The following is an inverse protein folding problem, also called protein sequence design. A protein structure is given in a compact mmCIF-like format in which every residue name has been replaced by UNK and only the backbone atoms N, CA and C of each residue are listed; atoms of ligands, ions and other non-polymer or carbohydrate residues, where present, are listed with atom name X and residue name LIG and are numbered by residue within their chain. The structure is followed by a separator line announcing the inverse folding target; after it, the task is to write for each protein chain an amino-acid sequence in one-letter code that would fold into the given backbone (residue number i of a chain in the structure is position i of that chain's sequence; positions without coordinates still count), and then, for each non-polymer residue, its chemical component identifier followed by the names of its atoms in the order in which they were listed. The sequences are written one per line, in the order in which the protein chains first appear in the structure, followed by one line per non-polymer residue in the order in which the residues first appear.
data_IF_135619947144
#
_entry.id   IF_135619947144
#
_cell.length_a   1.000
_cell.length_b   1.000
_cell.length_c   1.000
_cell.angle_alpha   90.00
_cell.angle_beta   90.00
_cell.angle_gamma   90.00
#
_symmetry.space_group_name_H-M   'P 1'
#
loop_
_entity.id
_entity.type
_entity.pdbx_description
1 polymer ?
#
# COMPACT_ATOMS: atom_id res chain seq x y z
N UNK A 1 -3.99 -35.56 -49.58
CA UNK A 1 -4.77 -34.60 -48.62
C UNK A 1 -4.42 -34.30 -47.37
N UNK A 2 -4.43 -33.03 -47.30
CA UNK A 2 -3.48 -31.87 -46.72
C UNK A 2 -4.57 -31.22 -45.65
N UNK A 3 -4.33 -31.88 -44.51
CA UNK A 3 -5.84 -31.43 -43.70
C UNK A 3 -4.70 -30.30 -42.78
N UNK A 4 -6.02 -29.25 -43.04
CA UNK A 4 -5.81 -28.09 -43.09
C UNK A 4 -5.19 -27.80 -41.40
N UNK A 5 -4.09 -26.73 -41.77
CA UNK A 5 -3.45 -25.85 -40.54
C UNK A 5 -3.97 -24.63 -40.37
N UNK A 6 -5.63 -24.75 -39.77
CA UNK A 6 -6.11 -23.63 -38.85
C UNK A 6 -5.23 -23.10 -37.72
N UNK A 7 -4.09 -22.43 -38.20
CA UNK A 7 -3.42 -21.59 -37.24
C UNK A 7 -4.63 -20.39 -36.56
N UNK A 8 -5.35 -21.07 -36.03
CA UNK A 8 -6.56 -20.00 -35.33
C UNK A 8 -5.31 -19.41 -33.95
N UNK A 9 -5.55 -18.40 -34.78
CA UNK A 9 -4.45 -16.92 -33.94
C UNK A 9 -5.64 -17.04 -33.14
N UNK A 10 -5.49 -17.66 -31.72
CA UNK A 10 -5.58 -17.00 -30.22
C UNK A 10 -4.87 -16.23 -30.24
N UNK A 11 -5.15 -15.20 -30.43
CA UNK A 11 -5.28 -14.10 -29.54
C UNK A 11 -5.01 -14.00 -28.34
N UNK A 12 -3.95 -14.25 -27.27
CA UNK A 12 -3.79 -14.23 -26.12
C UNK A 12 -4.31 -12.28 -25.70
N UNK A 13 -5.33 -12.31 -25.46
CA UNK A 13 -5.26 -11.42 -25.13
C UNK A 13 -4.76 -11.16 -23.80
N UNK A 14 -3.67 -10.64 -23.52
CA UNK A 14 -2.92 -10.48 -22.63
C UNK A 14 -3.49 -9.44 -22.08
N UNK A 15 -4.51 -10.25 -21.06
CA UNK A 15 -5.62 -8.96 -20.21
C UNK A 15 -4.35 -8.52 -19.05
N UNK A 16 -3.77 -7.27 -19.45
CA UNK A 16 -3.04 -6.39 -18.56
C UNK A 16 -3.93 -6.38 -17.37
N UNK A 17 -2.87 -7.12 -16.30
CA UNK A 17 -4.00 -7.16 -15.21
C UNK A 17 -4.20 -5.76 -14.56
N UNK A 18 -5.23 -6.17 -14.43
CA UNK A 18 -6.17 -4.32 -13.90
C UNK A 18 -5.68 -3.87 -12.78
N UNK A 19 -4.82 -2.74 -12.67
CA UNK A 19 -4.20 -2.31 -11.42
C UNK A 19 -5.10 -2.72 -9.96
N UNK A 20 -4.86 -3.28 -8.66
CA UNK A 20 -5.66 -3.37 -8.01
C UNK A 20 -6.59 -2.32 -7.28
N UNK A 21 -7.99 -2.60 -6.87
CA UNK A 21 -8.96 -1.26 -6.83
C UNK A 21 -8.45 -0.11 -5.73
N UNK A 22 -7.75 -0.92 -4.83
CA UNK A 22 -7.65 -0.11 -3.70
C UNK A 22 -6.13 1.03 -4.32
N UNK A 23 -5.70 0.94 -5.41
CA UNK A 23 -4.52 2.06 -6.00
C UNK A 23 -5.00 3.12 -5.93
N UNK A 24 -6.50 3.12 -6.57
CA UNK A 24 -7.34 4.51 -6.92
C UNK A 24 -7.69 4.91 -5.42
N UNK A 25 -8.02 4.54 -4.09
CA UNK A 25 -7.93 4.69 -2.81
C UNK A 25 -6.79 5.83 -2.68
N UNK A 26 -5.57 5.47 -3.25
CA UNK A 26 -4.30 6.15 -2.86
C UNK A 26 -4.29 7.09 -3.68
N UNK A 27 -4.88 7.12 -4.23
CA UNK A 27 -5.04 8.70 -5.42
C UNK A 27 -5.96 9.48 -4.48
N UNK A 28 -7.21 9.45 -4.36
CA UNK A 28 -8.32 9.85 -3.45
C UNK A 28 -7.89 10.07 -2.21
N UNK A 29 -7.01 9.14 -1.56
CA UNK A 29 -6.48 9.95 0.03
C UNK A 29 -5.26 10.93 -0.51
N UNK A 30 -4.75 10.63 -1.03
CA UNK A 30 -4.10 12.02 -2.02
C UNK A 30 -3.77 13.65 -2.40
N UNK A 31 -5.51 13.11 -2.99
CA UNK A 31 -6.23 14.88 -3.44
C UNK A 31 -6.94 15.44 -2.69
N UNK A 32 -7.32 14.49 -1.73
CA UNK A 32 -7.98 15.12 -0.32
C UNK A 32 -7.14 15.48 0.81
N UNK A 33 -6.25 15.04 1.16
CA UNK A 33 -5.23 15.64 1.43
C UNK A 33 -4.73 16.64 1.42
N UNK A 34 -4.00 16.83 -0.14
CA UNK A 34 -3.58 18.25 -0.86
C UNK A 34 -4.99 19.22 -0.57
N UNK A 35 -6.32 19.35 -1.10
CA UNK A 35 -6.80 19.86 -0.88
C UNK A 35 -7.36 20.38 0.93
N UNK A 36 -6.93 19.31 1.87
CA UNK A 36 -7.52 19.65 3.23
C UNK A 36 -6.34 20.86 3.53
N UNK A 37 -4.55 20.44 2.69
CA UNK A 37 -3.57 21.20 3.15
C UNK A 37 -3.70 22.36 2.24
N UNK A 38 -4.26 23.13 1.00
CA UNK A 38 -4.58 23.96 0.95
C UNK A 38 -5.58 25.10 2.02
N UNK A 39 -6.69 24.31 2.18
CA UNK A 39 -7.79 24.58 2.96
C UNK A 39 -7.39 25.31 4.42
N UNK A 40 -6.30 24.71 5.06
CA UNK A 40 -5.56 24.59 6.46
C UNK A 40 -4.42 25.89 5.95
N UNK A 41 -4.00 26.05 4.89
CA UNK A 41 -2.95 27.44 4.80
C UNK A 41 -3.66 28.55 5.17
N UNK A 42 -4.81 28.03 4.33
CA UNK A 42 -5.56 29.09 4.27
C UNK A 42 -6.40 30.04 5.42
N UNK A 43 -7.11 29.49 6.15
CA UNK A 43 -7.20 28.88 7.57
C UNK A 43 -6.64 29.68 8.33
N UNK A 44 -5.24 29.64 8.52
CA UNK A 44 -3.81 29.36 9.58
C UNK A 44 -3.81 31.08 9.34
N UNK A 45 -4.26 31.85 7.66
CA UNK A 45 -4.11 33.22 7.64
C UNK A 45 -5.11 33.67 7.86
N UNK A 46 -6.78 33.10 8.56
CA UNK A 46 -7.75 33.73 8.65
C UNK A 46 -7.73 34.05 10.20
N UNK A 47 -6.99 32.55 10.96
CA UNK A 47 -6.93 32.70 12.35
C UNK A 47 -6.02 33.67 12.75
N UNK A 48 -4.82 34.11 11.61
CA UNK A 48 -4.05 35.00 12.58
C UNK A 48 -4.61 36.26 12.39
N UNK A 49 -5.60 36.90 11.20
CA UNK A 49 -6.10 37.78 10.97
C UNK A 49 -6.88 38.01 12.30
N UNK A 50 -8.42 37.42 12.36
CA UNK A 50 -9.15 37.32 13.55
C UNK A 50 -8.67 38.04 15.45
N UNK A 51 -7.75 37.03 15.04
CA UNK A 51 -7.46 36.96 16.94
C UNK A 51 -6.01 38.86 16.91
N UNK A 52 -6.11 39.16 16.06
CA UNK A 52 -5.51 40.54 16.00
C UNK A 52 -6.55 41.38 16.54
N UNK A 53 -6.28 42.91 17.41
CA UNK A 53 -6.90 43.77 18.45
C UNK A 53 -7.00 44.25 16.90
N UNK A 54 -7.74 44.41 15.97
CA UNK A 54 -8.15 45.36 14.69
C UNK A 54 -9.64 45.91 15.02
N UNK A 55 -9.35 47.17 14.56
CA UNK A 55 -10.60 48.73 14.54
C UNK A 55 -11.54 48.23 13.22
N UNK A 56 -11.37 46.51 12.93
CA UNK A 56 -12.73 46.39 11.94
C UNK A 56 -14.09 46.57 12.16
N UNK A 57 -14.32 46.76 11.34
CA UNK A 57 -16.18 46.60 11.76
C UNK A 57 -16.97 45.37 12.17
N UNK A 58 -17.86 45.10 13.02
CA UNK A 58 -18.31 43.67 13.28
C UNK A 58 -18.99 43.24 12.06
N UNK A 59 -19.29 43.64 11.12
CA UNK A 59 -19.58 42.54 9.54
C UNK A 59 -18.62 41.81 9.42
N UNK A 60 -17.70 42.54 9.31
CA UNK A 60 -16.11 41.74 9.06
C UNK A 60 -15.57 40.85 9.64
N UNK A 61 -15.45 41.03 10.93
CA UNK A 61 -15.24 39.57 12.25
C UNK A 61 -16.02 39.05 12.00
N UNK A 62 -17.48 38.86 11.88
CA UNK A 62 -18.72 38.10 11.58
C UNK A 62 -18.63 37.25 10.62
N UNK A 63 -17.98 37.95 8.99
CA UNK A 63 -17.12 37.20 8.23
C UNK A 63 -16.38 36.20 8.24
N UNK A 64 -15.21 36.91 8.86
CA UNK A 64 -14.31 36.03 9.21
C UNK A 64 -14.69 34.74 10.18
N UNK A 65 -15.53 35.02 11.02
CA UNK A 65 -15.92 33.58 11.64
C UNK A 65 -16.79 32.79 10.95
N UNK A 66 -17.66 33.09 10.00
CA UNK A 66 -18.28 31.95 9.17
C UNK A 66 -17.25 32.01 8.38
N UNK A 67 -16.20 32.12 7.62
CA UNK A 67 -15.27 31.61 6.58
C UNK A 67 -14.46 30.41 7.65
N UNK A 68 -14.29 30.81 8.90
CA UNK A 68 -13.15 29.82 9.65
C UNK A 68 -14.14 28.83 9.88
N UNK A 69 -15.51 28.80 10.64
CA UNK A 69 -16.04 27.64 10.97
C UNK A 69 -16.07 26.94 9.30
N UNK A 70 -16.71 27.48 8.29
CA UNK A 70 -16.75 26.62 7.10
C UNK A 70 -15.77 25.77 7.17
N UNK A 71 -13.96 26.77 6.81
CA UNK A 71 -13.37 25.87 6.48
C UNK A 71 -13.04 24.75 7.36
N UNK A 72 -12.81 24.86 8.73
CA UNK A 72 -12.88 23.66 9.95
C UNK A 72 -13.90 22.77 10.06
N UNK A 73 -14.69 23.18 9.53
CA UNK A 73 -15.81 22.28 8.88
C UNK A 73 -15.34 20.99 7.94
N UNK A 74 -15.44 21.79 6.38
CA UNK A 74 -14.71 20.84 5.75
C UNK A 74 -13.08 20.54 5.70
N UNK A 75 -12.29 21.12 6.34
CA UNK A 75 -11.36 20.24 6.63
C UNK A 75 -11.15 19.08 7.66
N UNK A 76 -12.20 19.10 8.91
CA UNK A 76 -12.60 18.07 9.83
C UNK A 76 -13.47 16.88 8.78
N UNK A 77 -14.29 17.26 7.97
CA UNK A 77 -15.10 16.34 7.09
C UNK A 77 -14.18 15.69 6.12
N UNK A 78 -12.87 16.22 5.74
CA UNK A 78 -11.99 16.14 4.82
C UNK A 78 -10.89 15.15 5.03
N UNK A 79 -10.87 15.24 6.52
CA UNK A 79 -10.22 13.81 6.96
C UNK A 79 -10.92 12.62 7.55
N UNK A 80 -12.31 13.43 7.69
CA UNK A 80 -13.21 11.86 7.78
C UNK A 80 -13.37 11.21 6.73
N UNK A 81 -13.16 11.76 5.61
CA UNK A 81 -13.58 11.59 4.39
C UNK A 81 -11.89 10.39 3.64
N UNK A 82 -11.05 10.82 4.29
CA UNK A 82 -9.87 9.84 4.32
C UNK A 82 -9.74 9.30 4.90
N UNK A 83 -10.19 9.00 6.14
CA UNK A 83 -10.34 7.66 7.20
C UNK A 83 -11.62 6.62 6.80
N UNK A 84 -12.32 7.25 5.91
CA UNK A 84 -13.18 6.10 5.35
C UNK A 84 -12.52 5.63 4.44
N UNK A 85 -11.87 6.51 2.87
CA UNK A 85 -11.48 5.14 2.22
C UNK A 85 -10.34 4.73 2.36
N UNK A 86 -9.03 4.63 3.23
CA UNK A 86 -8.10 4.11 3.95
C UNK A 86 -9.01 2.63 4.63
N UNK A 87 -9.79 3.22 5.50
CA UNK A 87 -10.92 1.85 6.06
C UNK A 87 -11.46 0.93 4.62
N UNK A 88 -11.76 1.88 3.72
CA UNK A 88 -12.39 0.49 2.49
C UNK A 88 -11.12 -0.30 1.74
N UNK A 89 -10.15 0.35 2.35
CA UNK A 89 -9.06 -0.75 1.56
C UNK A 89 -9.34 -2.14 2.55
N UNK A 90 -9.42 -2.19 3.51
CA UNK A 90 -9.32 -3.73 4.59
C UNK A 90 -10.51 -4.34 3.95
N UNK A 91 -11.66 -3.66 3.64
CA UNK A 91 -12.87 -4.27 3.34
C UNK A 91 -12.80 -4.63 1.48
N UNK A 92 -11.75 -3.58 0.80
CA UNK A 92 -11.65 -4.45 -0.50
C UNK A 92 -10.82 -5.60 -0.61
N UNK A 93 -9.71 -5.67 0.24
CA UNK A 93 -8.61 -7.07 0.49
C UNK A 93 -9.90 -8.06 1.23
N UNK A 94 -10.38 -7.57 2.02
CA UNK A 94 -11.40 -8.74 2.51
C UNK A 94 -12.10 -9.54 1.31
N UNK A 95 -12.50 -8.83 0.68
CA UNK A 95 -14.03 -9.34 -0.21
C UNK A 95 -13.05 -9.94 -1.23
N UNK A 96 -11.87 -9.72 -2.09
CA UNK A 96 -11.08 -9.96 -2.87
C UNK A 96 -10.48 -11.36 -2.41
N UNK A 97 -9.49 -11.43 -1.41
CA UNK A 97 -9.62 -12.55 -0.42
C UNK A 97 -10.58 -13.61 -0.26
N UNK A 98 -11.58 -13.51 -0.41
CA UNK A 98 -13.08 -14.13 -0.12
C UNK A 98 -13.25 -15.03 -1.46
N UNK A 99 -13.12 -14.02 -2.59
CA UNK A 99 -13.76 -14.16 -4.04
C UNK A 99 -12.51 -15.36 -4.73
N UNK A 100 -10.89 -15.45 -4.46
CA UNK A 100 -10.06 -16.03 -4.93
C UNK A 100 -9.13 -15.41 -5.82
N UNK A 101 -9.56 -14.05 -5.91
CA UNK A 101 -9.02 -13.42 -7.05
C UNK A 101 -7.89 -12.64 -6.50
N UNK A 102 -7.58 -12.00 -5.25
CA UNK A 102 -6.33 -11.86 -4.75
C UNK A 102 -5.20 -12.42 -4.93
N UNK A 103 -3.66 -12.02 -5.56
CA UNK A 103 -2.90 -12.72 -4.85
C UNK A 103 -1.93 -12.44 -3.23
N UNK A 104 -1.32 -13.54 -2.84
CA UNK A 104 -1.01 -12.61 -1.54
C UNK A 104 0.11 -11.83 -1.38
N UNK A 105 0.59 -11.25 -2.56
CA UNK A 105 1.52 -10.39 -2.35
C UNK A 105 0.37 -9.04 -2.69
N UNK A 106 -0.80 -9.06 -3.02
CA UNK A 106 -1.36 -8.11 -3.11
C UNK A 106 -2.01 -8.06 -1.70
N UNK A 107 -2.34 -8.54 -1.05
CA UNK A 107 -2.86 -8.00 0.48
C UNK A 107 -1.53 -7.72 1.17
N UNK A 108 -0.27 -8.33 1.30
CA UNK A 108 0.64 -7.83 1.49
C UNK A 108 0.78 -6.06 1.30
N UNK A 109 1.02 -5.75 0.17
CA UNK A 109 0.87 -4.43 -0.48
C UNK A 109 -0.34 -3.39 -0.34
N UNK A 110 -1.55 -4.02 0.24
CA UNK A 110 -2.83 -3.09 0.33
C UNK A 110 -2.28 -2.89 1.62
N UNK A 111 -2.03 -3.75 2.65
CA UNK A 111 -1.62 -3.36 4.31
C UNK A 111 -0.50 -2.25 4.01
N UNK A 112 0.59 -2.61 3.39
CA UNK A 112 1.49 -1.87 3.39
C UNK A 112 0.97 -0.19 3.04
N UNK A 113 0.44 -0.18 2.00
CA UNK A 113 -0.42 0.99 1.70
C UNK A 113 -1.28 1.47 2.60
N UNK A 114 -2.09 0.78 2.90
CA UNK A 114 -2.97 1.38 4.18
C UNK A 114 -2.17 1.74 5.40
N UNK A 115 -0.91 1.76 5.89
CA UNK A 115 -0.52 1.94 6.57
C UNK A 115 0.40 3.23 6.29
N UNK A 116 0.46 3.39 5.15
CA UNK A 116 1.46 4.48 4.55
C UNK A 116 0.59 5.62 4.80
N UNK A 117 -0.54 5.65 4.00
CA UNK A 117 -1.74 6.40 4.16
C UNK A 117 -2.11 6.87 5.47
N UNK A 118 -2.51 5.38 6.77
CA UNK A 118 -2.96 6.19 8.01
C UNK A 118 -1.44 7.12 8.53
N UNK A 119 -0.36 6.96 8.38
CA UNK A 119 0.47 7.45 8.78
C UNK A 119 0.54 9.08 8.11
N UNK A 120 0.28 9.44 6.57
CA UNK A 120 0.61 10.40 6.30
C UNK A 120 -0.59 11.36 6.75
N UNK A 121 -1.76 10.77 7.08
CA UNK A 121 -3.29 11.25 7.19
C UNK A 121 -2.93 12.06 8.65
N UNK A 122 -2.22 10.88 9.89
CA UNK A 122 -2.03 11.02 10.99
C UNK A 122 -1.20 12.28 11.32
N UNK A 123 0.13 12.63 10.57
CA UNK A 123 1.20 13.68 10.32
C UNK A 123 -0.01 15.17 10.36
N UNK A 124 -0.67 14.82 9.09
CA UNK A 124 -1.32 16.41 8.48
C UNK A 124 -2.39 16.35 9.78
N UNK A 125 -3.09 15.44 10.31
CA UNK A 125 -3.96 15.98 11.45
C UNK A 125 -3.69 16.49 12.35
N UNK A 126 -2.14 15.81 13.07
CA UNK A 126 -1.77 16.31 14.15
C UNK A 126 -1.55 17.65 14.17
N UNK A 127 -0.62 18.30 12.99
CA UNK A 127 -0.49 19.68 12.69
C UNK A 127 -1.65 20.51 12.83
N UNK A 128 -2.21 20.06 12.06
CA UNK A 128 -4.06 20.86 11.81
C UNK A 128 -4.35 21.02 13.21
N UNK A 129 -4.55 19.77 14.07
CA UNK A 129 -4.99 19.82 15.63
C UNK A 129 -4.15 20.82 16.38
N UNK A 130 -3.09 20.88 16.15
CA UNK A 130 -1.85 21.70 17.05
C UNK A 130 -1.84 23.06 16.50
N UNK A 131 -2.52 23.78 15.61
CA UNK A 131 -3.22 25.27 15.15
C UNK A 131 -4.25 25.32 15.57
N UNK A 132 -5.58 24.66 15.34
CA UNK A 132 -6.72 24.22 15.98
C UNK A 132 -6.37 24.95 17.61
N UNK A 133 -5.64 23.97 18.49
CA UNK A 133 -5.86 23.85 19.71
C UNK A 133 -4.85 25.35 20.13
N UNK A 134 -3.75 25.74 19.41
CA UNK A 134 -3.08 27.21 19.63
C UNK A 134 -3.98 28.09 19.10
N UNK A 135 -5.07 28.12 18.11
CA UNK A 135 -6.41 29.00 17.78
C UNK A 135 -6.87 28.97 18.95
N UNK A 136 -7.61 28.07 19.72
CA UNK A 136 -8.65 28.04 20.38
C UNK A 136 -8.05 28.67 21.67
N UNK A 137 -6.71 28.18 21.84
CA UNK A 137 -6.37 29.06 23.33
C UNK A 137 -5.89 30.65 23.37
N UNK A 138 -5.69 30.51 22.50
CA UNK A 138 -5.86 32.40 21.80
C UNK A 138 -7.02 33.38 22.04
N UNK A 139 -8.39 32.22 21.22
CA UNK A 139 -9.46 33.22 21.54
C UNK A 139 -10.42 32.83 22.73
N UNK A 140 -9.57 32.14 23.92
CA UNK A 140 -10.02 31.67 25.15
C UNK A 140 -9.55 32.82 25.66
N UNK A 141 -7.58 33.37 25.74
CA UNK A 141 -7.35 34.17 26.29
C UNK A 141 -8.10 35.56 25.97
N UNK A 142 -8.66 36.08 25.00
CA UNK A 142 -9.12 37.36 24.32
C UNK A 142 -10.17 37.24 24.84
N UNK A 143 -11.23 36.17 25.31
CA UNK A 143 -12.61 36.01 26.07
C UNK A 143 -12.82 36.39 27.64
N UNK A 144 -11.56 36.60 28.05
CA UNK A 144 -11.17 36.21 29.59
C UNK A 144 -11.57 35.01 30.00
N UNK A 145 -11.89 34.02 29.18
CA UNK A 145 -11.43 32.43 29.85
C UNK A 145 -10.64 32.16 30.79
N UNK A 146 -10.51 31.76 32.23
CA UNK A 146 -9.06 31.45 32.71
C UNK A 146 -8.41 30.39 31.90
N UNK A 147 -7.30 30.42 31.77
CA UNK A 147 -6.82 29.17 30.74
C UNK A 147 -6.45 27.87 31.95
N UNK A 148 -7.46 26.75 31.62
CA UNK A 148 -7.55 25.52 32.73
C UNK A 148 -6.13 24.79 32.63
N UNK A 149 -5.15 25.36 31.71
CA UNK A 149 -3.59 24.76 31.65
C UNK A 149 -2.83 25.24 32.97
N UNK A 150 -3.51 26.18 33.65
CA UNK A 150 -2.27 26.56 35.08
C UNK A 150 -2.46 25.17 35.66
N UNK A 151 -3.15 24.41 35.71
CA UNK A 151 -3.00 23.54 37.49
C UNK A 151 -3.27 21.94 36.65
N UNK A 152 -3.84 21.47 35.43
CA UNK A 152 -3.92 20.40 34.77
C UNK A 152 -2.13 19.86 34.69
N UNK A 153 -1.74 19.13 35.81
CA UNK A 153 -0.90 18.12 35.85
C UNK A 153 0.35 18.14 34.67
N UNK A 154 1.62 18.20 34.71
CA UNK A 154 2.29 17.37 33.80
C UNK A 154 1.90 16.47 33.90
N UNK A 155 1.88 15.77 32.76
CA UNK A 155 1.54 13.91 32.11
C UNK A 155 2.58 13.60 32.84
N UNK A 156 2.89 12.31 33.82
CA UNK A 156 3.79 11.26 33.83
C UNK A 156 4.39 11.23 32.52
N UNK A 157 5.61 11.13 32.32
CA UNK A 157 5.98 11.27 31.32
C UNK A 157 6.43 9.67 31.23
N UNK A 158 5.69 8.73 31.13
CA UNK A 158 6.22 7.40 31.24
C UNK A 158 6.99 7.21 29.86
N UNK A 159 8.21 6.31 29.81
CA UNK A 159 8.70 6.61 28.49
C UNK A 159 8.44 5.66 27.67
N UNK A 160 7.55 4.68 27.94
CA UNK A 160 6.64 3.80 26.93
C UNK A 160 5.38 4.42 25.85
N UNK A 161 4.76 5.77 26.50
CA UNK A 161 3.76 6.15 26.00
C UNK A 161 4.30 7.11 24.61
N UNK A 162 3.41 6.57 23.31
CA UNK A 162 3.90 6.84 22.16
C UNK A 162 3.68 8.70 22.26
N UNK A 163 4.60 9.83 22.07
CA UNK A 163 4.51 11.01 22.73
C UNK A 163 3.25 11.65 21.45
N UNK A 164 2.75 11.31 19.99
CA UNK A 164 1.92 11.31 19.24
C UNK A 164 0.69 11.35 20.13
N UNK A 165 0.57 10.07 20.67
CA UNK A 165 -0.86 9.55 21.87
C UNK A 165 -1.19 10.89 22.94
N UNK A 166 0.31 10.92 23.27
CA UNK A 166 -0.04 11.65 24.78
C UNK A 166 -0.62 13.30 23.91
N UNK A 167 0.42 13.85 22.95
CA UNK A 167 -0.41 15.31 22.81
C UNK A 167 -1.98 14.92 21.83
N UNK A 168 -1.93 13.42 21.46
CA UNK A 168 -3.71 13.44 21.04
C UNK A 168 -4.56 13.63 22.36
N UNK A 169 -3.83 12.82 23.48
CA UNK A 169 -4.79 13.34 24.64
C UNK A 169 -4.81 14.57 25.24
N UNK A 170 -3.75 15.59 24.95
CA UNK A 170 -3.92 16.66 25.71
C UNK A 170 -4.65 17.62 24.90
N UNK A 171 -4.56 17.32 23.16
CA UNK A 171 -5.35 18.24 22.71
C UNK A 171 -6.33 17.92 22.94
N UNK A 172 -7.41 16.60 23.23
CA UNK A 172 -8.57 16.68 23.45
C UNK A 172 -9.28 16.85 24.31
N UNK A 173 -8.78 17.17 25.55
CA UNK A 173 -8.73 17.62 27.28
C UNK A 173 -9.11 18.76 26.69
N UNK A 174 -8.35 19.36 26.21
CA UNK A 174 -8.40 21.07 26.01
C UNK A 174 -9.73 21.40 25.15
N UNK A 175 -10.20 20.70 24.03
CA UNK A 175 -11.06 20.62 23.53
C UNK A 175 -12.45 20.32 24.23
N UNK A 176 -12.49 19.29 25.21
CA UNK A 176 -13.51 18.95 26.21
C UNK A 176 -13.84 19.82 27.22
N UNK A 177 -12.65 20.47 28.02
CA UNK A 177 -12.46 21.58 29.23
C UNK A 177 -13.35 22.98 28.42
N UNK A 178 -12.61 23.01 27.03
CA UNK A 178 -13.47 24.51 26.45
C UNK A 178 -14.70 24.63 26.21
N UNK A 179 -15.72 23.47 25.79
CA UNK A 179 -16.85 22.87 25.61
C UNK A 179 -17.87 22.82 27.30
N UNK A 180 -16.80 22.59 28.10
CA UNK A 180 -17.12 22.57 29.69
C UNK A 180 -17.29 24.07 30.04
N UNK A 181 -16.37 25.15 29.85
CA UNK A 181 -16.58 26.23 30.28
C UNK A 181 -17.66 27.13 29.50
N UNK A 182 -17.73 26.73 28.13
CA UNK A 182 -18.44 27.55 27.24
C UNK A 182 -20.51 26.83 28.23
N UNK A 183 -20.29 25.78 28.26
CA UNK A 183 -21.43 25.34 28.69
C UNK A 183 -22.08 26.26 30.17
N UNK A 184 -20.82 26.26 30.75
CA UNK A 184 -21.22 27.10 32.22
C UNK A 184 -21.41 28.41 32.05
N UNK A 185 -20.74 29.03 31.19
CA UNK A 185 -21.01 30.52 31.21
C UNK A 185 -22.24 30.68 30.49
N UNK A 186 -23.32 30.06 29.49
CA UNK A 186 -24.55 30.01 28.88
C UNK A 186 -25.76 30.16 30.22
N UNK A 187 -25.30 29.63 31.42
CA UNK A 187 -26.33 29.51 32.50
C UNK A 187 -26.35 30.98 33.11
N UNK A 188 -25.50 31.57 32.90
CA UNK A 188 -25.17 33.54 33.79
C UNK A 188 -25.26 34.18 32.67
N UNK A 189 -24.98 34.50 31.67
CA UNK A 189 -25.73 35.30 30.57
C UNK A 189 -26.30 35.28 29.67
N UNK A 190 -26.81 36.25 29.52
CA UNK A 190 -28.17 36.40 27.99
C UNK A 190 -27.66 37.63 27.21
N UNK A 191 -26.44 36.96 26.65
CA UNK A 191 -25.59 38.59 25.90
C UNK A 191 -25.59 37.75 24.14
N UNK A 192 -25.81 38.12 23.49
CA UNK A 192 -25.65 37.98 22.02
C UNK A 192 -24.19 37.72 21.61
N UNK A 193 -23.24 38.64 21.96
CA UNK A 193 -22.05 38.35 21.73
C UNK A 193 -21.41 37.38 22.33
N UNK A 194 -21.58 36.83 23.53
CA UNK A 194 -21.33 35.90 24.03
C UNK A 194 -21.37 34.33 23.44
N UNK A 195 -22.71 34.23 23.26
CA UNK A 195 -23.22 33.01 22.88
C UNK A 195 -22.79 32.94 21.23
N UNK A 196 -22.34 34.20 20.56
CA UNK A 196 -21.59 33.98 19.09
C UNK A 196 -20.32 33.14 19.43
N UNK A 197 -19.46 34.04 20.21
CA UNK A 197 -18.07 33.67 20.10
C UNK A 197 -17.87 32.36 21.36
N UNK A 198 -18.94 31.34 21.70
CA UNK A 198 -19.37 30.08 22.34
C UNK A 198 -19.28 29.77 21.30
N UNK A 199 -20.08 29.54 20.04
CA UNK A 199 -20.61 28.86 19.18
C UNK A 199 -19.27 28.28 18.67
N UNK A 200 -18.30 29.55 17.97
CA UNK A 200 -16.98 29.77 17.40
C UNK A 200 -15.90 28.55 18.69
N UNK A 201 -16.24 28.82 19.52
CA UNK A 201 -15.29 28.49 20.21
C UNK A 201 -15.65 26.02 20.85
N UNK A 202 -17.00 26.39 20.19
CA UNK A 202 -17.55 24.96 20.70
C UNK A 202 -17.17 24.15 19.32
N UNK A 203 -17.30 24.91 17.85
CA UNK A 203 -16.87 24.17 16.72
C UNK A 203 -15.56 24.35 16.54
N UNK A 204 -14.61 24.99 17.30
CA UNK A 204 -13.25 24.74 17.29
C UNK A 204 -12.70 22.99 18.09
N UNK A 205 -13.39 23.49 18.97
CA UNK A 205 -13.80 22.21 20.34
C UNK A 205 -13.65 20.69 19.76
N UNK A 206 -14.88 20.70 19.35
CA UNK A 206 -15.43 19.85 18.36
C UNK A 206 -14.76 19.35 17.01
N UNK A 207 -14.25 20.08 16.54
CA UNK A 207 -13.07 19.54 15.56
C UNK A 207 -11.68 18.98 15.97
N UNK A 208 -11.29 19.93 17.06
CA UNK A 208 -10.08 19.40 17.55
C UNK A 208 -10.34 17.70 18.85
N UNK A 209 -11.70 17.65 18.87
CA UNK A 209 -12.01 16.01 19.37
C UNK A 209 -11.95 15.02 18.45
N UNK A 210 -13.00 15.62 16.99
CA UNK A 210 -13.16 14.40 16.07
C UNK A 210 -11.88 14.11 15.62
N UNK A 211 -10.79 15.19 15.33
CA UNK A 211 -9.15 14.72 15.05
C UNK A 211 -8.22 13.85 15.79
N UNK A 212 -8.60 14.04 16.81
CA UNK A 212 -7.97 13.12 17.94
C UNK A 212 -8.12 11.84 17.74
N UNK A 213 -9.54 11.65 17.60
CA UNK A 213 -10.59 10.45 17.71
C UNK A 213 -10.23 9.93 16.16
N UNK A 214 -9.87 10.37 15.04
CA UNK A 214 -9.34 9.91 13.70
C UNK A 214 -8.41 9.60 13.94
N UNK A 215 -6.86 10.36 14.52
CA UNK A 215 -5.52 9.95 15.10
C UNK A 215 -5.47 8.64 15.71
N UNK A 216 -6.12 8.48 16.54
CA UNK A 216 -6.37 7.41 17.32
C UNK A 216 -6.97 6.07 16.62
N UNK A 217 -7.90 6.31 15.86
CA UNK A 217 -8.39 5.21 15.02
C UNK A 217 -6.91 4.66 14.00
N UNK A 218 -6.37 5.75 13.35
CA UNK A 218 -5.56 5.27 12.45
C UNK A 218 -4.75 5.05 13.08
N UNK A 219 -4.06 5.73 13.63
CA UNK A 219 -2.66 4.78 15.10
C UNK A 219 -3.07 3.07 15.20
N UNK A 220 -4.20 2.88 15.53
CA UNK A 220 -4.46 1.59 15.72
C UNK A 220 -4.17 0.64 14.68
N UNK A 221 -4.24 1.02 13.39
CA UNK A 221 -4.08 0.47 12.09
C UNK A 221 -2.53 0.68 11.59
N UNK A 222 -2.05 1.17 12.36
CA UNK A 222 -0.64 1.62 12.12
C UNK A 222 0.19 0.44 12.83
N UNK A 223 -0.33 0.49 14.42
CA UNK A 223 0.08 0.10 15.09
C UNK A 223 0.15 -1.88 15.38
N UNK A 224 -1.31 -1.99 15.04
CA UNK A 224 -2.14 -3.36 13.87
C UNK A 224 -0.65 -3.95 13.46
N UNK A 225 0.10 -2.77 12.26
CA UNK A 225 1.06 -3.47 11.91
C UNK A 225 2.65 -3.49 12.30
N UNK A 226 2.72 -3.09 13.69
CA UNK A 226 3.96 -3.48 14.91
C UNK A 226 4.34 -4.30 14.97
N UNK A 227 3.03 -5.26 14.46
CA UNK A 227 4.06 -6.97 14.21
C UNK A 227 5.11 -7.04 13.12
N UNK A 228 5.60 -5.92 12.87
CA UNK A 228 6.58 -5.89 11.97
C UNK A 228 7.82 -7.31 11.81
N UNK A 229 7.68 -7.64 13.23
CA UNK A 229 8.61 -8.52 14.10
C UNK A 229 7.78 -10.18 12.75
N UNK A 230 6.50 -10.09 13.42
CA UNK A 230 5.67 -11.20 12.88
C UNK A 230 5.55 -11.82 11.70
N UNK A 231 5.75 -10.05 10.80
CA UNK A 231 5.60 -10.05 8.91
C UNK A 231 6.88 -10.48 8.72
N UNK A 232 8.26 -9.95 9.19
CA UNK A 232 9.64 -10.79 8.94
C UNK A 232 9.83 -12.25 9.24
N UNK A 233 9.07 -12.76 10.10
CA UNK A 233 9.04 -13.67 10.55
C UNK A 233 8.35 -15.03 9.78
N UNK A 234 7.03 -14.62 9.36
CA UNK A 234 5.92 -14.96 8.87
C UNK A 234 6.67 -14.84 7.21
N UNK A 235 7.72 -14.09 6.16
CA UNK A 235 7.71 -14.00 5.29
C UNK A 235 9.23 -14.67 4.97
N UNK A 236 10.10 -14.75 6.00
CA UNK A 236 11.48 -15.21 6.12
C UNK A 236 10.51 -17.06 6.07
N UNK A 237 9.99 -17.14 7.08
CA UNK A 237 9.72 -18.57 6.94
C UNK A 237 9.20 -18.63 5.92
N UNK A 238 7.89 -18.11 5.32
CA UNK A 238 7.49 -18.56 4.38
C UNK A 238 8.13 -18.30 2.89
N UNK A 239 9.59 -17.79 3.01
CA UNK A 239 10.24 -17.68 1.64
C UNK A 239 11.33 -19.10 1.52
N UNK A 240 11.58 -19.64 3.36
CA UNK A 240 12.47 -20.78 3.35
C UNK A 240 11.06 -21.87 2.68
N UNK A 241 10.34 -21.88 2.88
CA UNK A 241 8.93 -22.65 2.49
C UNK A 241 8.92 -22.85 1.08
N UNK A 242 8.65 -21.85 0.20
CA UNK A 242 8.29 -21.37 -1.31
C UNK A 242 9.92 -22.05 -1.88
N UNK A 243 11.10 -21.53 -1.35
CA UNK A 243 12.24 -21.72 -1.72
C UNK A 243 11.85 -23.54 -1.82
N UNK A 244 12.10 -24.24 -0.79
CA UNK A 244 11.82 -25.89 -0.56
C UNK A 244 11.12 -26.20 -1.15
N UNK A 245 9.81 -25.69 -1.66
CA UNK A 245 8.98 -26.05 -2.70
C UNK A 245 9.69 -26.32 -4.15
N UNK A 246 9.90 -25.08 -4.25
CA UNK A 246 10.54 -24.57 -5.90
C UNK A 246 11.73 -25.67 -6.01
N UNK A 247 12.40 -25.87 -4.80
CA UNK A 247 13.65 -26.97 -5.25
C UNK A 247 12.91 -28.61 -5.41
N UNK A 248 11.91 -28.84 -4.90
CA UNK A 248 10.82 -29.98 -4.94
C UNK A 248 11.00 -29.91 -6.66
N UNK A 249 10.28 -28.95 -6.90
CA UNK A 249 9.61 -28.58 -8.26
C UNK A 249 10.81 -28.83 -9.10
N UNK A 250 12.23 -28.06 -8.80
CA UNK A 250 13.51 -28.98 -10.23
C UNK A 250 13.62 -29.56 -9.84
N UNK A 251 14.20 -30.43 -8.60
CA UNK A 251 14.01 -32.04 -8.84
C UNK A 251 13.07 -33.33 -9.45
N UNK A 252 11.69 -32.64 -9.22
CA UNK A 252 10.24 -33.91 -10.48
C UNK A 252 11.13 -33.21 -12.14
N UNK A 253 11.20 -32.03 -12.19
CA UNK A 253 11.68 -31.44 -13.33
C UNK A 253 12.51 -31.91 -13.78
N UNK A 254 14.16 -31.61 -13.00
CA UNK A 254 15.15 -32.52 -13.97
C UNK A 254 15.28 -34.25 -14.01
N UNK A 255 14.64 -34.57 -12.86
CA UNK A 255 13.80 -36.30 -13.05
C UNK A 255 13.00 -36.67 -14.66
N UNK A 256 11.65 -35.73 -14.53
CA UNK A 256 11.27 -35.75 -15.52
C UNK A 256 12.12 -35.66 -17.21
N UNK A 257 12.89 -34.57 -17.04
CA UNK A 257 13.97 -34.42 -18.26
C UNK A 257 15.26 -35.39 -18.49
N UNK A 258 15.44 -36.09 -17.44
CA UNK A 258 16.59 -36.93 -17.55
C UNK A 258 15.89 -38.23 -18.08
N UNK A 259 14.31 -38.49 -17.43
CA UNK A 259 13.93 -39.97 -18.01
C UNK A 259 13.15 -39.67 -19.65
N UNK A 260 12.96 -38.35 -19.96
CA UNK A 260 12.89 -38.31 -21.32
C UNK A 260 14.45 -38.82 -22.25
N UNK A 261 15.10 -37.85 -21.71
CA UNK A 261 16.31 -38.07 -22.46
C UNK A 261 17.12 -38.97 -22.67
N UNK A 262 16.53 -39.83 -21.53
CA UNK A 262 16.68 -41.98 -22.12
C UNK A 262 15.34 -42.59 -22.53
N UNK A 263 14.63 -41.76 -22.76
CA UNK A 263 13.39 -42.13 -24.05
C UNK A 263 14.04 -41.95 -25.60
N UNK A 264 14.60 -40.71 -25.26
CA UNK A 264 14.93 -40.27 -27.24
C UNK A 264 16.52 -40.74 -27.00
N UNK A 265 17.07 -41.42 -26.55
CA UNK A 265 18.40 -41.99 -26.92
C UNK A 265 17.55 -43.55 -27.44
N UNK A 266 17.00 -43.93 -26.53
CA UNK A 266 16.64 -45.41 -26.93
C UNK A 266 15.88 -45.11 -27.87
N UNK A 267 14.92 -44.43 -28.68
CA UNK A 267 14.24 -43.88 -29.82
C UNK A 267 15.18 -43.82 -30.89
N UNK A 268 16.17 -43.17 -31.01
CA UNK A 268 17.73 -43.34 -31.82
C UNK A 268 17.89 -43.75 -31.99
N UNK A 269 18.22 -45.30 -30.92
CA UNK A 269 18.93 -46.68 -31.08
C UNK A 269 18.27 -47.10 -32.15
N UNK A 270 16.47 -47.51 -31.44
CA UNK A 270 15.95 -47.76 -32.27
C UNK A 270 15.72 -47.28 -33.92
N UNK A 271 15.53 -46.44 -34.48
CA UNK A 271 16.07 -45.74 -35.83
C UNK A 271 17.05 -46.09 -36.26
N UNK A 272 18.38 -46.37 -35.52
CA UNK A 272 19.93 -46.73 -36.62
C UNK A 272 19.85 -47.79 -36.40
N UNK A 273 19.41 -48.82 -36.00
CA UNK A 273 19.09 -50.30 -36.03
C UNK A 273 18.04 -50.55 -37.25
N UNK A 274 16.99 -49.51 -37.24
CA UNK A 274 15.97 -49.72 -38.37
C UNK A 274 16.43 -49.35 -39.74
N UNK A 275 17.27 -48.60 -39.65
CA UNK A 275 18.07 -47.61 -40.45
C UNK A 275 19.02 -48.34 -41.36
N UNK A 276 19.83 -49.03 -40.94
CA UNK A 276 21.05 -50.22 -40.82
C UNK A 276 20.28 -51.64 -41.54
N UNK A 277 19.07 -52.10 -40.91
CA UNK A 277 18.36 -53.08 -41.87
C UNK A 277 18.06 -52.67 -43.30
N UNK A 278 17.32 -51.68 -43.23
CA UNK A 278 17.15 -50.98 -44.95
C UNK A 278 18.00 -50.46 -45.67
N UNK A 279 19.45 -50.28 -45.04
CA UNK A 279 20.92 -50.05 -45.80
C UNK A 279 21.06 -51.34 -46.23
N UNK A 280 21.20 -51.79 -45.36
CA UNK A 280 21.71 -53.83 -46.07
C UNK A 280 20.32 -54.82 -46.79
N UNK A 281 19.33 -54.20 -46.90
CA UNK A 281 18.35 -54.47 -47.75
C UNK A 281 18.26 -53.67 -48.91
N UNK A 282 18.23 -52.50 -48.98
CA UNK A 282 18.65 -51.85 -50.09
C UNK A 282 20.26 -51.95 -51.04
N UNK A 283 21.24 -52.21 -50.29
CA UNK A 283 22.44 -52.36 -50.73
C UNK A 283 22.83 -53.27 -51.75
N UNK A 284 22.97 -52.40 -52.68
CA UNK A 284 22.57 -53.27 -54.41
C UNK A 284 24.52 -53.69 -54.60
N UNK A 285 23.59 -55.28 -55.28
CA UNK A 285 24.77 -56.02 -54.80
C UNK A 285 26.03 -55.24 -56.07
N UNK A 286 27.32 -54.65 -55.80
CA UNK A 286 28.06 -54.28 -56.56
C UNK A 286 28.26 -55.27 -57.05
N UNK A 287 27.77 -55.74 -58.43
CA UNK A 287 28.15 -56.51 -59.06
C UNK A 287 29.63 -55.88 -59.85
N UNK A 288 30.95 -56.57 -58.74
CA UNK A 288 32.15 -56.88 -58.74
C UNK A 288 32.63 -57.44 -59.77
N UNK A 289 32.93 -56.73 -61.44
CA UNK A 289 33.73 -56.94 -61.91
C UNK A 289 34.47 -57.71 -61.81
N UNK A 290 34.49 -59.16 -62.57
CA UNK A 290 35.38 -60.12 -62.84
C UNK A 290 36.45 -59.86 -64.05
N UNK A 291 37.64 -59.22 -62.97
CA UNK A 291 39.12 -59.17 -63.90
C UNK A 291 39.94 -59.12 -62.74
N UNK A 292 41.08 -59.37 -62.53
CA UNK A 292 41.88 -59.71 -63.20
C UNK A 292 42.87 -60.96 -63.13
N UNK A 293 43.40 -61.37 -64.38
CA UNK A 293 44.66 -61.79 -64.59
C UNK A 293 45.42 -62.55 -64.24
N UNK A 294 45.90 -63.99 -64.21
CA UNK A 294 46.43 -64.53 -63.94
C UNK A 294 47.90 -64.58 -63.81
N UNK A 295 48.43 -64.09 -62.34
CA UNK A 295 50.00 -63.59 -62.40
C UNK A 295 50.53 -65.04 -62.75
N UNK A 296 51.77 -64.92 -63.63
CA UNK A 296 52.95 -65.61 -63.87
C UNK A 296 53.95 -65.90 -62.34
N UNK A 297 54.14 -66.66 -61.79
CA UNK A 297 54.73 -67.33 -60.69
C UNK A 297 56.84 -67.05 -61.18
N UNK A 298 57.22 -65.43 -60.30
CA UNK A 298 58.51 -64.90 -60.78
C UNK A 298 58.82 -66.12 -59.56
N UNK A 299 59.83 -67.05 -59.97
CA UNK A 299 60.80 -68.23 -59.21
C UNK A 299 61.43 -66.84 -59.03
N UNK A 300 62.47 -66.83 -58.08
CA UNK A 300 64.07 -65.94 -57.56
C UNK A 300 65.17 -67.07 -57.74
N UNK A 301 66.11 -67.17 -57.45
CA UNK A 301 67.21 -66.03 -57.94
C UNK A 301 68.40 -66.61 -57.77
N UNK A 302 69.58 -65.51 -58.58
CA UNK A 302 70.80 -65.12 -58.00
C UNK A 302 71.54 -64.25 -58.82
N UNK A 303 72.44 -63.60 -58.18
CA UNK A 303 73.30 -63.47 -57.43
C UNK A 303 74.09 -62.62 -58.02
N UNK A 304 75.60 -61.65 -57.69
CA UNK A 304 76.41 -60.60 -57.91
C UNK A 304 77.33 -61.06 -58.82
N UNK A 305 78.88 -60.09 -58.69
CA UNK A 305 78.76 -58.56 -58.23
C UNK A 305 78.38 -57.85 -59.77
#
# INVERSE_FOLDING_TARGET
MSTDAYDDGDAVIEMDLLPPRWIDVQDEVGDLLKDITLKAAKLDKLHSKHVLPGFEDDSVKLQEEREIEQLTTEITRGFQECQKAIKRIEIMVKEASRTGNLQKGDEVMAKNIQVALASRVQEVSATFRKKQSNYLNKLRQLGGFESPIGRASTPVQNPYSDPALMESEVDKRLGQSALQQTAQKRLHRNDAAIAQREQEINDIAKGIIELADIFRDLQAMVIDQGTMLDRIDYNVERMATDVKGAEKELVVATNYQRRNTKRKILLLLFLLVVGMFVLLLIKPKRSAQTTPSSAVPRASPDTPP
#
